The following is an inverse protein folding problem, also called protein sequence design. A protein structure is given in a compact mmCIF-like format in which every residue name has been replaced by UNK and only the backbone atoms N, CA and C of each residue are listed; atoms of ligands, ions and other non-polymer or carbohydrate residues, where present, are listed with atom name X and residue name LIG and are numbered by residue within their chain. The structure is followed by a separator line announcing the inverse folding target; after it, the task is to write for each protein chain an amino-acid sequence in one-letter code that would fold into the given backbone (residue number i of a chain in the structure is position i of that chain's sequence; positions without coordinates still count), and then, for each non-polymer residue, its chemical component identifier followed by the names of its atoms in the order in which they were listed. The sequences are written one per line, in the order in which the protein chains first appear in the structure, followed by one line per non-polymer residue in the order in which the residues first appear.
data_IF_025162135696
#
_entry.id   IF_025162135696
#
_cell.length_a   1.000
_cell.length_b   1.000
_cell.length_c   1.000
_cell.angle_alpha   90.00
_cell.angle_beta   90.00
_cell.angle_gamma   90.00
#
_symmetry.space_group_name_H-M   'P 1'
#
loop_
_entity.id
_entity.type
_entity.pdbx_description
1 polymer ?
#
# COMPACT_ATOMS: atom_id res chain seq x y z
N UNK A 1 -58.71 -13.34 -41.92
CA UNK A 1 -57.40 -12.54 -42.14
C UNK A 1 -56.88 -12.29 -40.44
N UNK A 2 -55.47 -12.99 -40.70
CA UNK A 2 -55.00 -13.29 -39.40
C UNK A 2 -53.42 -12.46 -39.80
N UNK A 3 -53.34 -11.45 -39.05
CA UNK A 3 -52.16 -10.38 -38.79
C UNK A 3 -51.24 -11.20 -37.35
N UNK A 4 -50.45 -11.66 -37.43
CA UNK A 4 -49.58 -12.37 -36.55
C UNK A 4 -48.63 -11.19 -36.39
N UNK A 5 -48.49 -10.27 -35.36
CA UNK A 5 -47.56 -9.69 -34.55
C UNK A 5 -46.58 -10.33 -34.04
N UNK A 6 -45.39 -10.77 -34.17
CA UNK A 6 -44.11 -11.67 -33.61
C UNK A 6 -43.74 -10.52 -32.66
N UNK A 7 -44.46 -10.79 -31.22
CA UNK A 7 -43.05 -9.69 -30.38
C UNK A 7 -42.28 -10.59 -29.84
N UNK A 8 -41.01 -9.72 -30.60
CA UNK A 8 -39.04 -10.29 -30.38
C UNK A 8 -39.44 -9.70 -29.30
N UNK A 9 -39.33 -10.24 -28.21
CA UNK A 9 -38.57 -9.80 -26.88
C UNK A 9 -37.15 -10.28 -26.80
N UNK A 10 -36.41 -9.01 -26.96
CA UNK A 10 -34.85 -9.03 -26.22
C UNK A 10 -34.71 -9.40 -25.32
N UNK A 11 -34.09 -10.52 -25.38
CA UNK A 11 -33.57 -10.71 -23.84
C UNK A 11 -32.43 -10.21 -23.64
N UNK A 12 -32.82 -8.96 -23.07
CA UNK A 12 -31.36 -8.72 -22.14
C UNK A 12 -30.67 -9.45 -21.41
N UNK A 13 -29.37 -10.35 -21.55
CA UNK A 13 -28.99 -11.21 -20.97
C UNK A 13 -28.22 -10.18 -19.81
N UNK A 14 -28.52 -10.43 -18.65
CA UNK A 14 -27.95 -9.87 -17.09
C UNK A 14 -26.24 -9.91 -18.03
N UNK A 15 -25.90 -8.52 -18.04
CA UNK A 15 -24.09 -8.29 -17.89
C UNK A 15 -23.82 -8.94 -16.34
N UNK A 16 -23.21 -9.92 -16.62
CA UNK A 16 -22.67 -10.89 -15.26
C UNK A 16 -21.17 -10.06 -15.12
N UNK A 17 -21.54 -9.26 -13.80
CA UNK A 17 -20.64 -8.14 -12.94
C UNK A 17 -19.46 -9.23 -13.02
N UNK A 18 -18.29 -8.69 -13.98
CA UNK A 18 -17.03 -9.27 -13.89
C UNK A 18 -16.23 -8.78 -13.11
N UNK A 19 -16.62 -7.46 -12.15
CA UNK A 19 -15.93 -6.73 -11.22
C UNK A 19 -16.15 -7.75 -10.10
N UNK A 20 -16.40 -8.56 -9.45
CA UNK A 20 -16.07 -9.51 -8.38
C UNK A 20 -15.15 -10.51 -7.73
N UNK A 21 -14.14 -10.59 -8.82
CA UNK A 21 -13.23 -11.69 -8.75
C UNK A 21 -11.95 -11.01 -8.60
N UNK A 22 -11.70 -9.68 -7.91
CA UNK A 22 -10.93 -8.77 -7.36
C UNK A 22 -10.32 -8.49 -6.18
N UNK A 23 -9.20 -8.52 -6.05
CA UNK A 23 -8.79 -7.40 -4.39
C UNK A 23 -8.48 -6.19 -4.53
N UNK A 24 -9.13 -5.33 -3.46
CA UNK A 24 -8.86 -4.05 -3.79
C UNK A 24 -7.19 -3.73 -3.18
N UNK A 25 -6.73 -3.05 -3.53
CA UNK A 25 -5.35 -2.58 -3.21
C UNK A 25 -5.63 -0.99 -2.88
N UNK A 26 -4.68 -0.26 -1.80
CA UNK A 26 -4.26 1.08 -2.38
C UNK A 26 -2.86 1.15 -2.76
N UNK A 27 -3.19 2.28 -3.84
CA UNK A 27 -2.27 2.68 -4.84
C UNK A 27 -1.85 3.89 -4.28
N UNK A 28 0.11 4.19 -4.29
CA UNK A 28 0.94 5.26 -4.00
C UNK A 28 1.79 5.42 -4.27
N UNK A 29 2.97 6.26 -4.53
CA UNK A 29 4.49 6.48 -4.55
C UNK A 29 4.90 6.98 -3.63
N UNK A 30 5.89 6.03 -4.14
CA UNK A 30 7.68 6.36 -3.17
C UNK A 30 8.47 6.61 -3.91
N UNK A 31 9.25 7.73 -3.61
CA UNK A 31 10.39 8.32 -3.77
C UNK A 31 9.54 9.39 -5.33
N UNK A 32 10.49 9.06 -6.55
CA UNK A 32 10.37 10.32 -7.87
C UNK A 32 9.56 8.80 -8.60
N UNK A 33 9.77 7.84 -8.83
CA UNK A 33 9.40 7.14 -9.78
C UNK A 33 9.14 5.52 -9.63
N UNK A 34 8.90 5.57 -7.79
CA UNK A 34 8.09 4.01 -7.90
C UNK A 34 6.71 3.74 -7.39
N UNK A 35 5.67 3.28 -8.25
CA UNK A 35 4.40 3.01 -7.77
C UNK A 35 4.54 1.90 -6.93
N UNK A 36 3.49 1.92 -6.17
CA UNK A 36 3.73 0.32 -5.23
C UNK A 36 2.23 0.50 -4.97
N UNK A 37 1.60 -0.79 -4.26
CA UNK A 37 0.22 -0.95 -4.14
C UNK A 37 0.19 -1.87 -2.25
N UNK A 38 -0.94 -1.50 -1.99
CA UNK A 38 -0.80 -2.45 -0.52
C UNK A 38 -2.41 -2.82 -0.67
N UNK A 39 -2.22 -4.51 -0.34
CA UNK A 39 -3.98 -5.00 0.22
C UNK A 39 -4.62 -3.88 0.92
N UNK A 40 -5.86 -3.56 0.79
CA UNK A 40 -6.47 -2.65 1.83
C UNK A 40 -7.58 -3.36 3.12
N UNK A 41 -7.11 -4.57 3.42
CA UNK A 41 -7.47 -5.39 4.08
C UNK A 41 -6.42 -4.99 5.80
N UNK A 42 -5.30 -4.44 5.69
CA UNK A 42 -4.58 -3.72 6.77
C UNK A 42 -4.79 -2.66 6.82
N UNK A 43 -5.84 -1.76 6.08
CA UNK A 43 -5.11 0.09 6.14
C UNK A 43 -6.45 -0.02 6.68
N UNK A 44 -5.81 0.88 7.71
CA UNK A 44 -6.66 1.75 8.76
C UNK A 44 -7.57 2.96 8.25
N UNK A 45 -6.11 3.99 8.24
CA UNK A 45 -6.55 5.11 7.57
C UNK A 45 -5.29 5.82 6.94
N UNK A 46 -5.68 6.94 5.77
CA UNK A 46 -4.88 7.55 5.37
C UNK A 46 -4.28 8.79 6.40
N UNK A 47 -3.24 9.11 6.77
CA UNK A 47 -3.15 10.34 7.68
C UNK A 47 -2.56 11.11 7.01
N UNK A 48 -2.81 12.63 7.18
CA UNK A 48 -1.61 13.82 7.08
C UNK A 48 -0.85 14.21 8.08
N UNK A 49 0.29 14.03 8.63
CA UNK A 49 1.19 14.16 9.91
C UNK A 49 2.13 15.09 9.48
N UNK A 50 1.90 16.05 10.36
CA UNK A 50 3.09 17.18 11.14
C UNK A 50 4.60 16.50 11.42
N UNK A 51 5.50 16.82 10.43
CA UNK A 51 6.18 16.37 11.12
C UNK A 51 7.00 16.27 12.11
N UNK A 52 6.74 17.64 12.67
CA UNK A 52 7.17 18.08 14.31
C UNK A 52 6.73 18.06 15.39
N UNK A 53 5.52 17.02 14.86
CA UNK A 53 5.01 15.55 15.89
C UNK A 53 5.29 14.47 16.06
N UNK A 54 6.22 13.76 15.18
CA UNK A 54 6.79 12.73 15.28
C UNK A 54 8.27 12.76 15.80
N UNK A 55 8.30 12.10 16.49
CA UNK A 55 8.85 11.89 18.24
C UNK A 55 10.13 11.31 17.71
N UNK A 56 11.17 11.08 17.39
CA UNK A 56 12.41 10.31 17.39
C UNK A 56 13.05 9.44 18.19
N UNK A 57 13.16 8.31 17.83
CA UNK A 57 13.72 6.94 18.97
C UNK A 57 15.15 7.27 18.91
N UNK A 58 15.61 6.95 19.99
CA UNK A 58 17.44 6.47 19.74
C UNK A 58 17.76 5.10 19.41
N UNK A 59 18.78 4.84 18.73
CA UNK A 59 18.83 3.44 18.63
C UNK A 59 18.55 2.70 17.89
N UNK A 60 17.35 3.46 17.11
CA UNK A 60 16.60 2.58 16.06
C UNK A 60 17.09 3.03 14.52
N UNK A 61 16.94 1.67 13.89
CA UNK A 61 17.27 1.86 12.72
C UNK A 61 16.59 3.64 11.73
N UNK A 62 17.81 3.44 10.56
CA UNK A 62 17.03 4.75 10.03
C UNK A 62 16.46 5.41 9.50
N UNK A 63 15.32 4.06 8.87
CA UNK A 63 14.07 3.98 8.12
C UNK A 63 12.96 4.37 9.10
N UNK A 64 13.21 4.18 10.58
CA UNK A 64 12.40 4.36 11.72
C UNK A 64 12.60 5.90 11.84
N UNK A 65 11.80 6.10 11.33
CA UNK A 65 11.30 7.93 11.38
C UNK A 65 11.22 8.42 13.15
N UNK A 66 10.01 7.36 14.06
CA UNK A 66 9.90 7.74 15.44
C UNK A 66 8.59 7.50 15.57
N UNK A 67 8.15 7.60 16.84
CA UNK A 67 6.76 7.49 16.75
C UNK A 67 5.93 8.98 16.85
N UNK A 68 4.45 8.71 16.95
CA UNK A 68 3.33 9.41 16.46
C UNK A 68 2.00 9.00 17.27
N UNK A 69 1.93 10.22 18.26
CA UNK A 69 0.57 9.79 19.17
C UNK A 69 -0.92 9.85 18.25
N UNK A 70 -1.43 8.83 18.01
CA UNK A 70 -2.82 8.53 16.89
C UNK A 70 -3.86 8.19 17.60
N UNK A 71 -4.61 9.13 18.06
CA UNK A 71 -5.92 8.92 18.81
C UNK A 71 -5.63 8.26 20.74
N UNK A 72 -4.32 8.77 21.00
CA UNK A 72 -4.21 7.94 22.11
C UNK A 72 -3.54 6.72 22.03
N UNK A 73 -3.03 6.02 20.76
CA UNK A 73 -2.56 4.79 20.71
C UNK A 73 -0.96 5.53 19.89
N UNK A 74 -0.35 4.43 20.20
CA UNK A 74 1.41 4.86 19.58
C UNK A 74 1.12 4.15 18.29
N UNK A 75 1.78 4.95 17.20
CA UNK A 75 2.11 4.54 15.86
C UNK A 75 3.29 4.83 15.84
N UNK A 76 3.60 3.62 15.12
CA UNK A 76 5.27 3.44 14.85
C UNK A 76 5.81 4.28 13.36
N UNK A 77 6.03 5.18 13.08
CA UNK A 77 6.71 5.88 11.76
C UNK A 77 7.86 5.31 11.06
N UNK A 78 7.40 5.07 9.97
CA UNK A 78 8.47 4.02 9.09
C UNK A 78 8.37 4.58 7.63
N UNK A 79 9.55 5.48 7.51
CA UNK A 79 9.81 5.64 6.21
C UNK A 79 10.03 4.35 4.81
N UNK A 80 8.65 4.85 4.56
CA UNK A 80 8.34 2.81 3.34
C UNK A 80 9.73 3.07 2.39
N UNK A 81 10.18 4.23 1.69
CA UNK A 81 10.77 4.93 0.78
C UNK A 81 12.47 4.01 0.97
N UNK A 82 12.91 4.44 2.32
CA UNK A 82 13.77 4.28 2.60
C UNK A 82 14.13 2.85 3.15
N UNK A 83 12.88 2.38 3.90
CA UNK A 83 12.86 1.24 4.21
C UNK A 83 13.49 0.02 2.85
N UNK A 84 12.55 0.25 1.70
CA UNK A 84 13.35 -0.01 0.65
C UNK A 84 14.02 0.07 -0.44
N UNK A 85 14.99 1.00 0.28
CA UNK A 85 16.24 1.33 -0.55
C UNK A 85 16.34 2.55 -1.31
N UNK A 86 15.47 2.89 -1.36
CA UNK A 86 15.38 4.76 -1.90
C UNK A 86 16.40 5.37 -0.93
N UNK A 87 15.67 7.00 -1.37
CA UNK A 87 16.34 8.36 -0.65
C UNK A 87 14.96 8.51 0.32
N UNK A 88 16.31 8.70 1.80
CA UNK A 88 15.55 8.89 2.73
C UNK A 88 14.27 10.18 2.39
N UNK A 89 13.22 10.06 3.30
CA UNK A 89 12.23 11.55 3.59
C UNK A 89 13.28 12.92 3.58
N UNK A 90 14.07 13.23 4.04
CA UNK A 90 14.68 14.11 4.64
C UNK A 90 16.07 14.61 3.98
N UNK A 91 16.18 13.63 2.85
CA UNK A 91 17.40 14.35 1.83
C UNK A 91 16.18 14.10 0.31
N UNK A 92 15.25 14.44 0.43
CA UNK A 92 14.15 14.80 -0.21
C UNK A 92 14.02 16.01 -0.90
N UNK A 93 13.93 16.89 -1.80
CA UNK A 93 14.55 18.48 -1.78
C UNK A 93 13.09 19.33 -1.33
N UNK A 94 11.84 18.59 -1.28
CA UNK A 94 10.79 19.42 -0.43
C UNK A 94 10.21 19.86 0.30
N UNK A 95 10.28 20.83 1.09
CA UNK A 95 10.06 21.25 2.22
C UNK A 95 8.40 21.06 2.44
N UNK A 96 8.33 19.53 2.98
CA UNK A 96 7.67 19.38 3.51
C UNK A 96 7.05 19.56 5.10
N UNK A 97 5.92 20.42 5.17
CA UNK A 97 5.82 20.34 6.76
C UNK A 97 5.08 19.43 7.48
N UNK A 98 4.16 18.47 6.16
CA UNK A 98 3.55 16.93 6.69
C UNK A 98 4.05 15.92 5.79
N UNK A 99 3.46 14.85 6.21
CA UNK A 99 3.87 13.32 5.64
C UNK A 99 2.61 13.33 5.25
N UNK A 100 2.80 12.22 4.12
CA UNK A 100 1.33 11.65 3.91
C UNK A 100 2.04 10.10 4.07
N UNK A 101 0.49 8.92 5.35
CA UNK A 101 1.12 8.60 6.13
C UNK A 101 0.11 7.25 6.16
N UNK A 102 0.33 6.25 5.42
CA UNK A 102 -0.94 4.85 5.43
C UNK A 102 -0.49 4.03 6.60
N UNK A 103 -1.70 4.59 7.67
CA UNK A 103 -2.07 3.40 8.93
C UNK A 103 -1.96 2.09 8.64
N UNK A 104 -1.51 1.05 9.25
CA UNK A 104 -2.10 -0.11 9.01
C UNK A 104 -1.92 -0.80 10.51
N UNK A 105 -2.95 -1.99 10.54
CA UNK A 105 -3.13 -2.65 11.70
C UNK A 105 -2.36 -4.08 11.50
N UNK A 106 -1.42 -4.04 12.39
CA UNK A 106 -0.34 -5.37 12.09
C UNK A 106 -0.78 -5.98 13.58
N UNK A 107 -1.93 -6.10 14.19
CA UNK A 107 -2.38 -7.19 15.22
C UNK A 107 -2.29 -8.44 15.03
N UNK A 108 -2.50 -8.60 14.22
CA UNK A 108 -2.74 -10.02 13.81
C UNK A 108 -1.31 -11.15 13.54
N UNK A 109 -0.05 -9.91 13.51
CA UNK A 109 1.18 -10.52 13.51
C UNK A 109 1.82 -10.71 15.44
N UNK A 110 1.01 -10.30 15.96
CA UNK A 110 1.56 -10.33 17.55
C UNK A 110 0.31 -10.78 18.12
N UNK A 111 -0.06 -11.71 18.32
CA UNK A 111 -1.43 -12.27 18.70
C UNK A 111 -0.63 -12.14 20.35
N UNK A 112 -1.54 -11.32 21.24
CA UNK A 112 -1.09 -11.05 22.76
C UNK A 112 -0.60 -9.93 23.43
N UNK A 113 -0.28 -9.03 21.74
CA UNK A 113 0.00 -7.61 22.42
C UNK A 113 -0.45 -7.53 22.66
N UNK A 114 -1.79 -6.78 22.19
CA UNK A 114 -2.98 -5.50 21.98
C UNK A 114 -2.69 -5.11 20.59
N UNK A 115 -2.97 -3.82 20.87
CA UNK A 115 -3.62 -3.31 19.34
C UNK A 115 -1.87 -2.25 18.80
N UNK A 116 -1.63 -3.13 17.62
CA UNK A 116 -0.17 -2.52 17.42
C UNK A 116 -0.86 -2.27 15.70
N UNK A 117 -0.33 -1.15 15.94
CA UNK A 117 -0.10 -0.58 14.69
C UNK A 117 0.95 0.55 14.10
N UNK A 118 1.18 0.49 12.59
CA UNK A 118 2.40 1.18 11.84
C UNK A 118 1.70 2.22 10.76
N UNK A 119 2.82 3.07 10.88
CA UNK A 119 2.60 4.07 9.56
C UNK A 119 3.76 4.21 8.84
N UNK A 120 3.41 4.03 7.69
CA UNK A 120 4.35 3.68 6.47
C UNK A 120 4.24 5.34 6.00
N UNK A 121 5.15 5.88 6.09
CA UNK A 121 5.15 6.82 5.54
C UNK A 121 5.84 6.78 3.56
N UNK A 122 4.97 7.85 3.19
CA UNK A 122 4.89 7.71 1.19
C UNK A 122 4.89 8.75 0.87
N UNK A 123 5.20 8.89 -0.81
CA UNK A 123 5.14 10.15 -1.02
C UNK A 123 3.83 10.59 -1.46
N UNK A 124 3.13 10.21 -1.93
CA UNK A 124 1.68 10.48 -2.75
C UNK A 124 0.73 8.85 -2.04
N UNK A 125 -0.16 9.25 -2.02
CA UNK A 125 -1.76 8.33 -2.90
C UNK A 125 -2.22 8.65 -3.63
N UNK A 126 -2.11 7.52 -4.28
CA UNK A 126 -3.56 7.97 -5.41
C UNK A 126 -4.68 7.58 -5.74
N UNK A 127 -5.32 6.19 -5.44
CA UNK A 127 -6.20 5.59 -5.21
C UNK A 127 -6.44 4.21 -5.01
N UNK A 128 -7.86 3.48 -4.83
CA UNK A 128 -8.12 2.41 -4.63
C UNK A 128 -8.43 1.29 -5.76
N UNK A 129 -7.64 0.28 -6.08
CA UNK A 129 -7.92 0.10 -7.52
C UNK A 129 -8.19 -1.90 -7.18
N UNK A 130 -9.36 -2.38 -8.12
CA UNK A 130 -9.46 -3.61 -7.93
C UNK A 130 -8.58 -4.10 -9.06
N UNK A 131 -7.68 -5.48 -8.28
CA UNK A 131 -6.78 -6.22 -9.31
C UNK A 131 -7.25 -7.36 -9.46
N UNK A 132 -6.62 -8.80 -9.78
CA UNK A 132 -6.72 -9.85 -9.94
C UNK A 132 -5.67 -10.31 -8.81
N UNK A 133 -5.55 -10.94 -7.94
CA UNK A 133 -4.10 -11.53 -7.38
C UNK A 133 -3.27 -12.23 -8.77
N UNK A 134 -3.95 -13.27 -9.01
CA UNK A 134 -3.19 -14.26 -10.25
C UNK A 134 -2.78 -13.34 -11.05
N UNK A 135 -2.78 -11.86 -11.68
CA UNK A 135 -2.36 -11.36 -12.43
C UNK A 135 -0.99 -10.85 -12.16
N UNK A 136 -1.04 -10.95 -10.72
CA UNK A 136 0.79 -10.60 -10.28
C UNK A 136 1.88 -11.42 -10.38
N UNK A 137 2.92 -11.37 -10.89
CA UNK A 137 4.00 -11.42 -11.50
C UNK A 137 5.42 -11.48 -10.36
N UNK A 138 5.73 -12.70 -10.59
CA UNK A 138 7.13 -12.77 -10.42
C UNK A 138 7.95 -11.77 -11.35
N UNK A 139 8.89 -10.72 -10.64
CA UNK A 139 9.76 -10.20 -11.16
C UNK A 139 10.86 -11.16 -11.87
N UNK A 140 11.98 -10.95 -13.20
CA UNK A 140 12.77 -10.95 -13.36
C UNK A 140 13.59 -10.64 -12.28
N UNK A 141 14.67 -11.91 -11.88
CA UNK A 141 15.74 -11.19 -11.09
C UNK A 141 16.86 -9.80 -11.41
N UNK A 142 16.79 -9.57 -12.25
CA UNK A 142 17.62 -8.77 -12.40
C UNK A 142 17.12 -6.74 -12.73
N UNK A 143 15.51 -7.23 -12.56
CA UNK A 143 14.87 -5.60 -12.90
C UNK A 143 14.23 -5.38 -11.18
N UNK A 144 14.76 -5.81 -10.72
CA UNK A 144 14.53 -5.41 -9.35
C UNK A 144 15.24 -4.58 -7.90
N UNK A 145 15.19 -4.01 -7.44
CA UNK A 145 16.54 -2.89 -6.99
C UNK A 145 16.22 -4.34 -5.46
N UNK A 146 17.61 -4.22 -4.89
CA UNK A 146 18.24 -5.48 -4.02
C UNK A 146 17.00 -4.92 -2.39
N UNK A 147 16.62 -3.94 -2.06
CA UNK A 147 16.19 -3.27 -1.06
C UNK A 147 14.78 -3.41 -1.23
N UNK A 148 14.33 -3.84 -2.04
CA UNK A 148 12.54 -3.80 -2.67
C UNK A 148 12.16 -5.76 -2.25
N UNK A 149 13.43 -6.01 -3.16
CA UNK A 149 12.86 -7.89 -2.67
C UNK A 149 12.72 -8.76 -1.28
N UNK A 150 13.24 -8.15 -0.18
CA UNK A 150 12.24 -9.17 1.07
C UNK A 150 10.80 -8.14 1.50
N UNK A 151 10.35 -7.44 0.99
CA UNK A 151 8.76 -6.61 0.92
C UNK A 151 8.03 -6.77 -0.38
N UNK A 152 8.68 -7.33 -1.31
CA UNK A 152 7.94 -7.65 -2.59
C UNK A 152 7.04 -8.56 -2.84
N UNK A 153 6.00 -8.93 -2.82
CA UNK A 153 4.88 -9.70 -3.23
C UNK A 153 5.13 -10.62 -4.52
N UNK A 154 5.52 -9.34 -5.60
CA UNK A 154 5.40 -8.96 -7.00
C UNK A 154 4.98 -7.75 -7.82
N UNK A 155 5.05 -7.91 -9.16
CA UNK A 155 4.75 -6.37 -10.17
C UNK A 155 3.10 -6.89 -10.60
N UNK A 156 2.49 -5.95 -10.74
CA UNK A 156 1.55 -5.47 -11.34
C UNK A 156 1.38 -5.15 -12.92
N UNK A 157 1.00 -5.20 -13.65
CA UNK A 157 1.35 -4.11 -15.01
C UNK A 157 -0.22 -3.93 -15.28
N UNK A 158 -0.10 -2.16 -15.17
CA UNK A 158 -1.56 -2.12 -15.62
C UNK A 158 -2.17 -1.49 -16.96
N UNK A 159 -3.39 -1.45 -17.13
CA UNK A 159 -3.53 -1.08 -18.41
C UNK A 159 -2.30 -0.30 -19.14
N UNK A 160 -2.14 0.38 -18.44
CA UNK A 160 -1.77 2.25 -18.84
C UNK A 160 -0.07 1.69 -19.08
N UNK A 161 0.10 0.28 -18.85
CA UNK A 161 1.66 0.08 -18.71
C UNK A 161 2.02 0.42 -17.51
N UNK A 162 2.13 0.61 -17.04
CA UNK A 162 2.84 1.32 -15.68
C UNK A 162 2.57 0.19 -14.87
N UNK A 163 4.42 0.17 -14.29
CA UNK A 163 4.02 -1.01 -13.39
C UNK A 163 4.11 -1.02 -11.62
N UNK A 164 3.32 -1.37 -11.15
CA UNK A 164 3.24 -1.61 -10.16
C UNK A 164 3.91 -2.34 -9.02
N UNK A 165 4.72 -2.15 -7.68
CA UNK A 165 4.87 -2.79 -6.95
C UNK A 165 4.56 -3.51 -5.96
N UNK A 166 3.59 -4.58 -6.25
CA UNK A 166 2.62 -5.40 -4.91
C UNK A 166 3.52 -5.49 -4.02
N UNK A 167 3.31 -4.74 -2.16
CA UNK A 167 4.21 -5.42 -1.46
C UNK A 167 3.46 -5.83 -0.39
N UNK A 168 3.92 -6.67 0.27
CA UNK A 168 4.04 -7.29 2.12
C UNK A 168 4.19 -6.57 3.11
N UNK A 169 2.38 -6.64 3.06
CA UNK A 169 2.35 -5.68 4.56
C UNK A 169 2.98 -6.64 5.86
N UNK A 170 3.22 -7.55 5.68
CA UNK A 170 3.75 -8.75 6.47
C UNK A 170 5.29 -8.69 6.55
N UNK A 171 5.63 -8.72 5.67
CA UNK A 171 6.92 -8.29 5.09
C UNK A 171 7.22 -7.22 5.56
N UNK A 172 7.00 -6.12 6.01
CA UNK A 172 7.38 -4.48 6.61
C UNK A 172 7.47 -4.62 7.69
N UNK A 173 5.96 -5.56 8.22
CA UNK A 173 5.75 -5.16 10.10
C UNK A 173 7.02 -6.23 10.46
N UNK A 174 7.43 -7.29 9.85
CA UNK A 174 8.13 -8.44 10.60
C UNK A 174 9.65 -7.66 10.52
N UNK A 175 9.99 -6.71 9.42
CA UNK A 175 11.71 -5.85 9.80
C UNK A 175 11.53 -5.08 11.02
N UNK A 176 9.86 -4.53 11.61
CA UNK A 176 10.52 -3.61 12.63
C UNK A 176 11.38 -4.55 14.08
N UNK A 177 11.80 -3.55 14.35
CA UNK A 177 13.03 -3.50 15.72
C UNK A 177 11.93 -4.41 16.58
N UNK A 178 12.33 -5.67 17.01
CA UNK A 178 11.68 -6.59 18.18
C UNK A 178 12.16 -5.38 19.38
N UNK A 179 11.42 -4.84 19.99
CA UNK A 179 11.34 -4.71 21.73
C UNK A 179 11.95 -5.61 22.64
#
# INVERSE_FOLDING_TARGET
MSSSSSNSAMQQQPETDRSKTGQQFLRFQLGANTAAMLPIFHLAEVLKIPLGQIVPLPHMPAWVAGVYNWRGEILWMVDLGHLVGLAPWYAQTTNLLHHITIAIDISALFPGSGKQMLGLMVNAVDDIGWLNPDEIQSPPAAAVSPGLVPYLRGYWLGADRKMWSVLDGFAIAAAMPKS
#
